data_IF_329613458725
#
_entry.id   IF_329613458725
#
_cell.length_a   1.000
_cell.length_b   1.000
_cell.length_c   1.000
_cell.angle_alpha   90.00
_cell.angle_beta   90.00
_cell.angle_gamma   90.00
#
_symmetry.space_group_name_H-M   'P 1'
#
loop_
_entity.id
_entity.type
_entity.pdbx_description
1 polymer ?
#
# COMPACT_ATOMS: atom_id res chain seq x y z
N UNK A 1 5.41 24.32 6.95
CA UNK A 1 5.44 22.89 7.43
C UNK A 1 7.02 22.67 7.46
N UNK A 2 7.40 22.31 8.46
CA UNK A 2 9.00 22.01 9.55
C UNK A 2 9.35 19.96 8.88
N UNK A 3 9.81 20.16 7.66
CA UNK A 3 10.19 18.69 7.69
C UNK A 3 11.28 18.89 8.93
N UNK A 4 10.68 17.84 9.32
CA UNK A 4 11.58 17.27 10.85
C UNK A 4 13.17 16.88 9.96
N UNK A 5 14.22 17.24 11.13
CA UNK A 5 15.54 17.28 10.72
C UNK A 5 16.22 15.44 10.30
N UNK A 6 15.05 14.09 11.08
CA UNK A 6 15.17 12.77 10.19
C UNK A 6 15.33 12.90 9.21
N UNK A 7 13.99 13.45 8.52
CA UNK A 7 13.76 13.62 6.88
C UNK A 7 14.57 13.82 6.11
N UNK A 8 15.17 15.02 6.00
CA UNK A 8 16.58 15.75 5.95
C UNK A 8 17.67 15.16 5.74
N UNK A 9 17.76 14.55 6.66
CA UNK A 9 19.10 13.54 6.93
C UNK A 9 18.85 12.19 5.65
N UNK A 10 17.32 11.57 5.54
CA UNK A 10 17.49 10.52 5.23
C UNK A 10 17.40 10.72 3.51
N UNK A 11 16.92 12.00 3.25
CA UNK A 11 17.32 12.83 1.95
C UNK A 11 17.80 12.53 1.41
N UNK A 12 19.19 13.47 2.42
CA UNK A 12 20.82 13.59 2.00
C UNK A 12 21.36 12.09 1.51
N UNK A 13 20.81 11.38 2.58
CA UNK A 13 21.76 10.07 2.07
C UNK A 13 21.23 9.10 1.05
N UNK A 14 20.09 8.79 0.82
CA UNK A 14 19.47 8.55 -0.45
C UNK A 14 19.99 9.49 -1.59
N UNK A 15 20.46 10.66 -1.65
CA UNK A 15 20.60 11.11 -2.82
C UNK A 15 22.64 10.90 -2.61
N UNK A 16 22.92 10.48 -1.81
CA UNK A 16 24.19 10.28 -1.92
C UNK A 16 24.81 8.92 -2.22
N UNK A 17 23.99 7.70 -2.24
CA UNK A 17 24.11 6.15 -2.21
C UNK A 17 24.19 6.15 -4.12
N UNK A 18 23.03 7.21 -4.62
CA UNK A 18 22.54 7.18 -6.08
C UNK A 18 21.86 5.96 -6.38
N UNK A 19 22.14 4.71 -6.23
CA UNK A 19 21.22 3.45 -6.46
C UNK A 19 21.29 2.80 -5.63
N UNK A 20 19.34 2.88 -5.18
CA UNK A 20 19.06 1.74 -4.31
C UNK A 20 18.52 0.90 -5.31
N UNK A 21 18.56 -0.24 -5.17
CA UNK A 21 18.38 -1.18 -5.78
C UNK A 21 17.40 -2.54 -5.03
N UNK A 22 17.37 -2.21 -3.67
CA UNK A 22 16.56 -3.43 -3.25
C UNK A 22 15.88 -2.48 -2.05
N UNK A 23 15.14 -3.57 -1.37
CA UNK A 23 14.45 -2.53 0.05
C UNK A 23 15.48 -3.03 1.08
N UNK A 24 16.61 -3.92 0.88
CA UNK A 24 17.60 -3.79 1.98
C UNK A 24 18.42 -2.64 1.96
N UNK A 25 18.95 -2.52 0.54
CA UNK A 25 19.75 -1.24 0.40
C UNK A 25 18.77 -0.34 1.25
N UNK A 26 17.45 0.18 0.39
CA UNK A 26 16.82 0.85 1.23
C UNK A 26 16.91 1.24 2.77
N UNK A 27 16.68 0.01 3.37
CA UNK A 27 16.66 -0.31 4.85
C UNK A 27 17.99 0.51 5.35
N UNK A 28 19.30 -0.16 4.76
CA UNK A 28 20.54 0.11 5.91
C UNK A 28 20.71 1.63 5.45
N UNK A 29 20.35 2.29 4.26
CA UNK A 29 20.78 3.74 3.78
C UNK A 29 19.81 4.19 4.80
N UNK A 30 18.51 3.81 4.79
CA UNK A 30 17.33 4.63 5.73
C UNK A 30 18.37 4.73 7.44
N UNK A 31 18.45 3.31 7.79
CA UNK A 31 19.34 3.30 8.61
C UNK A 31 20.77 3.87 9.40
N UNK A 32 21.51 4.15 8.37
CA UNK A 32 22.61 4.70 8.69
C UNK A 32 22.70 6.18 8.65
N UNK A 33 21.41 7.04 8.21
CA UNK A 33 21.17 8.20 8.00
C UNK A 33 20.73 8.78 9.88
N UNK A 34 20.97 8.34 10.51
CA UNK A 34 21.37 8.74 12.09
C UNK A 34 21.41 7.76 12.83
N UNK A 35 21.83 8.15 14.16
CA UNK A 35 21.96 7.00 15.03
C UNK A 35 20.69 6.97 15.94
N UNK A 36 20.56 5.47 16.45
CA UNK A 36 19.32 5.16 17.28
C UNK A 36 18.51 5.26 16.47
N UNK A 37 18.28 5.18 14.63
CA UNK A 37 16.62 5.08 14.27
C UNK A 37 16.52 3.46 14.12
N UNK A 38 15.23 2.89 14.44
CA UNK A 38 14.83 2.22 14.38
C UNK A 38 13.52 2.17 13.06
N UNK A 39 13.79 0.93 11.99
CA UNK A 39 13.06 0.57 11.09
C UNK A 39 12.01 -0.15 11.51
N UNK A 40 10.58 0.30 11.50
CA UNK A 40 10.10 -0.73 11.57
C UNK A 40 9.31 -1.62 10.57
N UNK A 41 10.06 -2.95 10.15
CA UNK A 41 9.41 -3.24 8.82
C UNK A 41 8.37 -4.46 9.01
N UNK A 42 7.57 -4.33 8.02
CA UNK A 42 6.18 -4.75 7.67
C UNK A 42 6.70 -6.72 7.00
N UNK A 43 6.56 -7.43 7.96
CA UNK A 43 7.04 -8.97 7.91
C UNK A 43 5.33 -9.51 7.88
N UNK A 44 4.08 -8.70 8.14
CA UNK A 44 3.02 -9.62 8.79
C UNK A 44 2.23 -9.33 7.51
N UNK A 45 2.18 -9.55 6.54
CA UNK A 45 1.12 -9.43 5.47
C UNK A 45 -0.40 -10.02 5.80
N UNK A 46 -1.44 -9.31 5.41
CA UNK A 46 -2.85 -9.46 5.76
C UNK A 46 -3.70 -9.59 4.62
N UNK A 47 -4.64 -10.42 4.53
CA UNK A 47 -5.61 -10.68 3.53
C UNK A 47 -6.97 -9.63 3.82
N UNK A 48 -6.70 -8.16 3.92
CA UNK A 48 -8.03 -7.43 3.71
C UNK A 48 -9.27 -7.58 2.87
N UNK A 49 -10.23 -8.36 3.14
CA UNK A 49 -11.26 -8.76 2.63
C UNK A 49 -12.18 -7.25 2.91
N UNK A 50 -12.54 -6.55 1.37
CA UNK A 50 -13.43 -5.04 1.87
C UNK A 50 -15.09 -5.56 2.40
N UNK A 51 -14.94 -5.06 3.76
CA UNK A 51 -16.46 -5.45 4.30
C UNK A 51 -17.28 -4.23 4.35
N UNK A 52 -17.16 -3.27 3.54
CA UNK A 52 -18.08 -2.65 3.55
C UNK A 52 -19.32 -2.59 2.55
N UNK A 53 -20.51 -2.25 2.91
CA UNK A 53 -21.73 -1.97 2.28
C UNK A 53 -21.65 -1.37 1.61
N UNK A 54 -22.03 -2.32 0.25
CA UNK A 54 -22.65 -1.01 -1.06
C UNK A 54 -23.92 -0.62 -1.03
N UNK A 55 -24.57 0.60 -1.78
CA UNK A 55 -25.78 0.74 -1.59
C UNK A 55 -26.11 1.60 -2.18
N UNK A 56 -27.51 1.52 -3.36
CA UNK A 56 -27.98 1.83 -4.04
C UNK A 56 -29.22 3.27 -4.11
N UNK A 57 -29.60 2.91 -2.59
CA UNK A 57 -30.60 3.69 -2.28
C UNK A 57 -29.81 4.88 -2.24
N UNK A 58 -30.60 5.78 -3.10
CA UNK A 58 -30.24 7.76 -2.57
C UNK A 58 -30.03 8.40 -1.17
N UNK A 59 -31.15 7.56 -0.65
CA UNK A 59 -31.45 8.13 0.60
C UNK A 59 -30.48 7.48 1.87
N UNK A 60 -29.60 6.87 1.51
CA UNK A 60 -28.35 5.91 2.12
C UNK A 60 -27.45 7.04 2.17
N UNK A 61 -26.90 7.52 3.74
CA UNK A 61 -25.65 8.57 4.00
C UNK A 61 -24.22 7.44 3.42
N UNK A 62 -24.82 6.49 3.05
CA UNK A 62 -23.57 5.42 2.44
C UNK A 62 -22.97 6.06 1.21
N UNK A 63 -23.89 6.67 0.28
CA UNK A 63 -24.01 6.71 -0.96
C UNK A 63 -23.18 7.24 -1.71
N UNK A 64 -23.21 8.65 -1.03
CA UNK A 64 -22.37 9.98 -1.64
C UNK A 64 -21.45 10.05 -0.05
N UNK A 65 -21.07 8.99 0.25
CA UNK A 65 -20.00 8.92 1.65
C UNK A 65 -18.01 9.62 1.43
N UNK A 66 -17.79 10.47 1.40
CA UNK A 66 -16.25 10.68 1.37
C UNK A 66 -15.26 10.59 2.86
N UNK A 67 -14.34 10.13 2.72
CA UNK A 67 -14.11 10.43 4.03
C UNK A 67 -13.00 11.54 4.11
N UNK A 68 -12.98 12.41 3.00
CA UNK A 68 -11.92 13.64 2.92
C UNK A 68 -13.18 14.59 3.55
N UNK A 69 -14.06 14.51 4.05
CA UNK A 69 -15.21 15.63 3.91
C UNK A 69 -15.55 15.09 6.03
N UNK A 70 -14.94 14.42 6.89
CA UNK A 70 -15.02 14.15 7.94
C UNK A 70 -14.10 14.57 8.45
N UNK A 71 -14.37 15.83 9.61
CA UNK A 71 -13.80 16.80 10.75
C UNK A 71 -13.44 15.53 11.52
N UNK A 72 -14.74 15.12 12.63
CA UNK A 72 -14.89 14.34 13.72
C UNK A 72 -14.90 12.74 13.21
N UNK A 73 -14.28 11.53 13.62
CA UNK A 73 -14.49 10.40 13.89
C UNK A 73 -14.49 10.32 15.59
N UNK A 74 -15.75 9.35 16.07
CA UNK A 74 -15.89 8.32 16.78
C UNK A 74 -16.28 7.42 16.61
N UNK A 75 -15.83 6.07 17.21
CA UNK A 75 -16.21 5.16 17.58
C UNK A 75 -15.96 4.65 19.15
N UNK A 76 -17.32 3.98 18.87
CA UNK A 76 -17.53 2.86 20.33
C UNK A 76 -17.34 1.65 20.53
N UNK A 77 -16.01 1.34 21.91
CA UNK A 77 -15.91 0.45 22.09
C UNK A 77 -17.33 -0.94 21.96
N UNK A 78 -17.34 -1.67 21.12
CA UNK A 78 -18.50 -2.42 21.42
C UNK A 78 -19.60 -2.15 20.46
N UNK A 79 -19.33 -1.11 19.65
CA UNK A 79 -20.36 -0.74 18.44
C UNK A 79 -19.33 -1.21 17.27
N UNK A 80 -20.32 -1.38 16.13
CA UNK A 80 -20.34 -1.57 14.78
C UNK A 80 -20.59 -0.54 13.58
N UNK A 81 -20.93 0.50 14.95
CA UNK A 81 -20.90 1.77 13.69
C UNK A 81 -20.26 2.80 14.18
N UNK A 82 -19.79 3.37 12.81
CA UNK A 82 -19.00 4.86 12.95
C UNK A 82 -19.57 6.18 13.36
N UNK A 83 -19.82 6.80 14.07
CA UNK A 83 -20.04 8.10 14.67
C UNK A 83 -19.21 9.30 13.76
N UNK A 84 -19.89 10.21 12.95
CA UNK A 84 -19.03 11.65 12.54
C UNK A 84 -19.77 12.21 12.54
N UNK A 85 -18.33 13.69 11.97
CA UNK A 85 -19.50 15.18 11.97
C UNK A 85 -18.54 15.70 10.67
N UNK A 86 -19.17 16.31 9.96
CA UNK A 86 -18.68 16.90 8.85
C UNK A 86 -18.07 18.56 9.08
N UNK A 87 -18.37 18.97 10.36
CA UNK A 87 -18.44 20.41 10.54
C UNK A 87 -18.20 20.46 11.95
N UNK A 88 -17.16 21.36 12.53
CA UNK A 88 -16.48 21.35 13.64
C UNK A 88 -16.99 22.33 14.56
N UNK A 89 -18.28 22.86 14.34
CA UNK A 89 -19.11 23.73 14.79
C UNK A 89 -20.40 22.56 15.60
N UNK A 90 -20.25 22.25 15.10
CA UNK A 90 -21.99 21.06 14.99
C UNK A 90 -21.41 19.70 16.01
N UNK A 91 -21.61 19.58 17.40
CA UNK A 91 -21.68 18.44 18.24
C UNK A 91 -22.70 17.40 17.84
N UNK A 92 -23.64 17.62 17.14
CA UNK A 92 -24.46 16.27 16.36
C UNK A 92 -23.54 15.87 16.22
N UNK A 93 -23.07 14.37 16.40
CA UNK A 93 -22.77 13.28 14.87
C UNK A 93 -23.80 12.29 14.69
N UNK A 94 -23.48 12.30 13.18
CA UNK A 94 -24.20 11.36 12.60
C UNK A 94 -23.53 10.18 12.33
N UNK A 95 -24.74 9.07 12.15
CA UNK A 95 -24.33 7.53 12.94
C UNK A 95 -24.37 6.91 10.88
N UNK A 96 -23.11 6.36 11.13
CA UNK A 96 -23.15 5.78 9.46
C UNK A 96 -22.94 4.09 10.01
N UNK A 97 -23.55 3.40 9.40
CA UNK A 97 -24.09 1.88 9.29
C UNK A 97 -23.06 1.49 7.78
N UNK A 98 -21.74 1.08 8.28
CA UNK A 98 -20.59 1.15 6.92
C UNK A 98 -20.50 -0.29 6.48
N UNK A 99 -20.68 -1.01 7.35
CA UNK A 99 -20.19 -2.92 7.21
C UNK A 99 -21.76 -3.77 6.49
N UNK A 100 -21.46 -4.93 5.98
CA UNK A 100 -22.05 -5.62 5.71
C UNK A 100 -22.68 -6.47 6.52
N UNK A 101 -24.19 -6.70 6.84
CA UNK A 101 -24.54 -7.17 7.56
C UNK A 101 -24.33 -8.92 8.13
N UNK A 102 -23.44 -9.45 6.87
CA UNK A 102 -23.09 -10.76 7.65
C UNK A 102 -21.75 -11.18 8.11
N UNK A 103 -21.07 -9.70 8.33
CA UNK A 103 -20.44 -9.97 9.27
C UNK A 103 -20.61 -9.33 10.31
N UNK A 104 -21.86 -8.65 10.99
CA UNK A 104 -21.94 -8.14 11.88
C UNK A 104 -22.86 -9.71 12.98
N UNK A 105 -23.62 -10.12 12.31
CA UNK A 105 -23.72 -11.67 13.13
C UNK A 105 -22.97 -12.50 13.48
N UNK A 106 -21.92 -12.42 13.32
CA UNK A 106 -21.23 -13.39 13.75
C UNK A 106 -19.71 -12.73 13.88
N UNK A 107 -19.63 -11.53 15.57
CA UNK A 107 -18.33 -10.97 15.50
C UNK A 107 -17.52 -11.77 16.78
N UNK A 108 -16.71 -13.05 16.17
CA UNK A 108 -15.91 -13.39 17.00
C UNK A 108 -14.89 -12.60 16.05
N UNK A 109 -13.83 -12.18 16.93
CA UNK A 109 -12.54 -11.45 16.91
C UNK A 109 -11.75 -11.81 15.04
N UNK A 110 -12.33 -11.32 13.57
CA UNK A 110 -11.87 -11.20 12.73
C UNK A 110 -10.38 -10.82 12.19
N UNK A 111 -9.51 -11.57 12.91
CA UNK A 111 -7.84 -11.33 12.46
C UNK A 111 -7.93 -11.89 10.77
N UNK A 112 -7.52 -11.24 10.12
CA UNK A 112 -7.54 -11.16 8.48
C UNK A 112 -6.66 -12.41 8.51
N UNK A 113 -6.44 -13.35 7.62
CA UNK A 113 -5.75 -14.21 7.04
C UNK A 113 -4.25 -13.64 6.90
N UNK A 114 -3.23 -14.63 7.51
CA UNK A 114 -1.86 -13.85 7.08
C UNK A 114 -1.25 -14.93 5.49
N UNK A 115 -0.80 -13.42 4.66
CA UNK A 115 -0.27 -14.04 3.81
C UNK A 115 1.28 -14.68 3.71
N UNK A 116 1.36 -15.63 3.62
CA UNK A 116 2.65 -16.25 4.30
C UNK A 116 3.50 -16.74 2.85
N UNK A 117 2.66 -16.62 1.40
CA UNK A 117 3.23 -16.59 0.11
C UNK A 117 2.99 -15.49 -0.82
N UNK A 118 4.70 -15.20 -1.51
CA UNK A 118 4.22 -14.36 -2.22
C UNK A 118 3.57 -14.98 -3.29
N UNK A 119 2.86 -13.93 -4.20
CA UNK A 119 1.85 -13.90 -5.42
C UNK A 119 2.48 -14.48 -5.86
N UNK A 120 3.88 -14.04 -6.58
CA UNK A 120 5.11 -14.48 -7.63
C UNK A 120 4.13 -13.63 -9.02
N UNK A 121 5.04 -13.96 -10.22
CA UNK A 121 4.56 -13.80 -11.28
C UNK A 121 4.58 -14.42 -12.99
N UNK A 122 3.78 -13.83 -13.41
CA UNK A 122 3.71 -14.83 -14.76
C UNK A 122 5.01 -16.05 -15.40
N UNK A 123 5.19 -16.90 -15.83
CA UNK A 123 6.59 -17.61 -16.19
C UNK A 123 6.96 -16.87 -17.35
N UNK A 124 6.56 -16.45 -18.03
CA UNK A 124 6.69 -15.82 -19.42
C UNK A 124 7.88 -14.53 -18.77
N UNK A 125 7.12 -13.72 -18.19
CA UNK A 125 7.78 -12.78 -17.15
C UNK A 125 9.11 -12.52 -16.44
N UNK A 126 9.06 -13.35 -15.99
CA UNK A 126 9.85 -14.27 -15.30
C UNK A 126 11.20 -14.26 -15.84
N UNK A 127 10.76 -15.28 -16.90
CA UNK A 127 12.05 -15.19 -18.19
C UNK A 127 12.44 -14.22 -18.76
N UNK A 128 11.73 -13.07 -19.34
CA UNK A 128 11.79 -11.78 -19.72
C UNK A 128 12.86 -10.98 -18.77
N UNK A 129 12.46 -10.90 -17.68
CA UNK A 129 13.20 -10.26 -16.76
C UNK A 129 14.71 -10.75 -16.37
N UNK A 130 14.59 -11.99 -16.32
CA UNK A 130 16.06 -12.98 -16.14
C UNK A 130 17.37 -12.99 -17.19
N UNK A 131 16.23 -12.60 -18.56
CA UNK A 131 16.98 -12.96 -19.70
C UNK A 131 17.79 -11.31 -19.82
N UNK A 132 16.84 -10.14 -19.68
CA UNK A 132 16.83 -8.85 -20.63
C UNK A 132 17.55 -7.82 -19.40
N UNK A 133 16.76 -8.22 -17.77
CA UNK A 133 17.19 -7.32 -17.06
C UNK A 133 18.70 -7.77 -15.62
N UNK A 134 18.50 -9.14 -15.66
CA UNK A 134 19.46 -9.65 -14.80
C UNK A 134 20.96 -9.57 -15.04
N UNK A 135 21.14 -9.88 -16.46
CA UNK A 135 22.66 -9.45 -16.68
C UNK A 135 23.34 -8.10 -16.61
N UNK A 136 21.67 -6.63 -16.52
CA UNK A 136 22.47 -5.76 -16.54
C UNK A 136 22.47 -5.28 -14.58
N UNK A 137 22.43 -6.20 -14.22
CA UNK A 137 22.34 -5.69 -12.30
C UNK A 137 23.09 -6.45 -11.73
N UNK A 138 23.89 -5.97 -10.82
CA UNK A 138 24.73 -6.10 -9.60
C UNK A 138 24.86 -7.60 -9.36
N UNK A 139 25.48 -8.38 -9.26
CA UNK A 139 25.52 -9.78 -9.29
C UNK A 139 25.08 -10.31 -7.86
N UNK A 140 24.47 -9.82 -6.84
CA UNK A 140 24.54 -9.73 -5.80
C UNK A 140 22.76 -9.88 -5.78
N UNK A 141 22.31 -9.48 -6.51
CA UNK A 141 20.92 -9.29 -6.96
C UNK A 141 20.00 -10.24 -7.74
N UNK A 142 20.83 -11.00 -8.61
CA UNK A 142 20.37 -12.04 -9.52
C UNK A 142 20.06 -13.05 -8.57
N UNK A 143 19.98 -13.24 -7.01
CA UNK A 143 19.18 -14.76 -6.86
C UNK A 143 17.61 -14.19 -6.29
N UNK A 144 17.21 -12.93 -5.48
CA UNK A 144 16.01 -12.68 -5.85
C UNK A 144 15.52 -12.68 -7.12
N UNK A 145 15.54 -12.29 -8.18
CA UNK A 145 14.64 -12.82 -9.30
C UNK A 145 14.67 -14.33 -9.49
N UNK A 146 15.57 -14.78 -9.21
CA UNK A 146 15.94 -16.58 -9.78
C UNK A 146 15.00 -17.34 -8.46
N UNK A 147 14.87 -16.48 -7.43
CA UNK A 147 13.98 -17.33 -6.22
C UNK A 147 12.31 -17.00 -6.55
N UNK A 148 12.65 -15.63 -6.74
CA UNK A 148 10.66 -15.03 -7.01
C UNK A 148 10.13 -15.88 -7.42
N UNK A 149 8.70 -16.08 -6.84
CA UNK A 149 7.81 -17.46 -7.43
C UNK A 149 7.35 -17.29 -8.41
N UNK A 150 6.64 -17.95 -9.50
CA UNK A 150 5.92 -18.14 -10.63
C UNK A 150 4.85 -18.61 -10.02
N UNK A 151 3.84 -18.15 -10.51
CA UNK A 151 2.26 -18.07 -10.46
C UNK A 151 1.43 -17.89 -12.03
N UNK A 152 0.66 -18.79 -12.72
CA UNK A 152 0.11 -19.05 -13.63
C UNK A 152 -1.18 -18.03 -13.66
N UNK A 153 -1.52 -17.90 -12.48
CA UNK A 153 -3.18 -17.24 -11.90
C UNK A 153 -2.79 -15.90 -11.38
N UNK A 154 -1.27 -15.18 -11.40
CA UNK A 154 -1.12 -14.03 -11.29
C UNK A 154 -1.47 -12.35 -12.62
N UNK A 155 -2.04 -11.86 -11.89
CA UNK A 155 -2.52 -11.05 -12.66
C UNK A 155 -1.12 -10.01 -12.83
N UNK A 156 -0.87 -9.52 -14.02
CA UNK A 156 0.26 -8.39 -14.09
C UNK A 156 -0.84 -7.23 -13.98
N UNK A 157 0.28 -6.48 -12.86
CA UNK A 157 -0.54 -4.92 -12.25
C UNK A 157 0.37 -4.04 -13.38
N UNK A 158 0.44 -4.12 -14.14
CA UNK A 158 0.99 -3.25 -15.21
C UNK A 158 0.32 -3.36 -16.49
N UNK A 159 -0.82 -2.74 -16.51
CA UNK A 159 -1.44 -2.68 -17.94
C UNK A 159 -0.25 -2.65 -19.19
N UNK A 160 -0.24 -3.01 -19.99
CA UNK A 160 0.93 -2.59 -21.10
C UNK A 160 0.78 -0.91 -21.35
N UNK A 161 1.20 -0.42 -21.16
CA UNK A 161 1.78 1.09 -21.11
C UNK A 161 2.41 1.26 -22.37
N UNK A 162 1.96 1.48 -23.27
CA UNK A 162 2.66 1.27 -24.83
C UNK A 162 3.25 3.15 -24.77
N UNK A 163 4.92 2.47 -23.95
CA UNK A 163 5.86 3.35 -23.67
C UNK A 163 6.44 3.72 -25.28
N UNK A 164 5.82 3.20 -26.50
CA UNK A 164 6.48 4.21 -27.65
C UNK A 164 5.80 5.61 -27.69
N UNK A 165 4.61 5.97 -26.87
CA UNK A 165 3.98 7.28 -27.33
C UNK A 165 5.37 8.34 -26.23
N UNK A 166 5.81 7.49 -25.46
CA UNK A 166 6.28 8.71 -24.30
C UNK A 166 7.86 9.07 -24.70
N UNK A 167 8.37 8.94 -25.73
CA UNK A 167 9.42 9.09 -26.25
C UNK A 167 9.98 10.11 -27.66
N UNK A 168 8.79 10.57 -27.77
CA UNK A 168 9.08 11.56 -29.00
C UNK A 168 8.00 12.48 -29.19
N UNK A 169 8.20 13.61 -28.04
CA UNK A 169 8.26 15.38 -28.15
C UNK A 169 8.80 16.34 -27.12
N UNK A 170 10.38 16.22 -27.61
CA UNK A 170 10.96 17.44 -26.78
C UNK A 170 12.16 17.59 -27.49
N UNK A 171 12.35 17.68 -28.84
CA UNK A 171 13.58 18.70 -29.53
C UNK A 171 12.89 19.31 -30.64
N UNK A 172 12.17 20.66 -30.45
CA UNK A 172 12.49 21.66 -31.39
C UNK A 172 12.21 23.19 -30.81
#
# INVERSE_FOLDING_TARGET
MSADGVHGNIETKIRKVRNIYDYDDLKNTIKSSRQNLDIIDQKKFRQWTSKKRATNIKSDPLKNFKLGDIVMAKFKRGSVTMFYSTDFDNEILQELDFLQKKFIKNITSYEPDIIIQNRGIPPTKKKDIIEKLVPLMPANRELFWTELPVSLTSTDLVENIDLSDTFINECH
#
